data_IF_235031479053
#
_entry.id   IF_235031479053
#
_cell.length_a   1.000
_cell.length_b   1.000
_cell.length_c   1.000
_cell.angle_alpha   90.00
_cell.angle_beta   90.00
_cell.angle_gamma   90.00
#
_symmetry.space_group_name_H-M   'P 1'
#
loop_
_entity.id
_entity.type
_entity.pdbx_description
1 polymer ?
#
# COMPACT_ATOMS: atom_id res chain seq x y z
N UNK A 1 6.11 -18.40 -47.40
CA UNK A 1 5.74 -18.36 -49.07
C UNK A 1 4.73 -17.47 -49.66
N UNK A 2 4.89 -16.70 -50.09
CA UNK A 2 3.54 -16.45 -50.65
C UNK A 2 3.32 -16.57 -51.85
N UNK A 3 2.31 -17.20 -51.80
CA UNK A 3 1.35 -17.45 -53.37
C UNK A 3 1.22 -16.28 -54.15
N UNK A 4 1.37 -16.99 -55.58
CA UNK A 4 0.81 -15.31 -56.84
C UNK A 4 -0.36 -14.98 -56.44
N UNK A 5 -0.27 -13.40 -56.34
CA UNK A 5 -1.65 -12.78 -56.25
C UNK A 5 -1.58 -11.52 -57.17
N UNK A 6 -2.67 -11.24 -57.44
CA UNK A 6 -3.21 -10.75 -58.48
C UNK A 6 -4.25 -9.80 -58.33
N UNK A 7 -3.90 -8.36 -57.62
CA UNK A 7 -4.66 -7.53 -56.73
C UNK A 7 -4.03 -6.73 -55.78
N UNK A 8 -4.26 -6.03 -54.78
CA UNK A 8 -3.94 -5.24 -54.47
C UNK A 8 -4.28 -5.63 -52.70
N UNK A 9 -2.97 -6.64 -51.74
CA UNK A 9 -2.96 -6.76 -50.09
C UNK A 9 -2.61 -5.89 -49.55
N UNK A 10 -3.53 -5.82 -48.14
CA UNK A 10 -3.29 -5.10 -47.27
C UNK A 10 -2.32 -5.97 -46.26
N UNK A 11 -1.16 -6.14 -45.63
CA UNK A 11 -0.75 -6.55 -44.55
C UNK A 11 -0.86 -6.00 -43.69
N UNK A 12 -1.23 -6.17 -42.76
CA UNK A 12 -0.61 -5.25 -41.31
C UNK A 12 0.54 -6.05 -40.84
N UNK A 13 1.10 -5.34 -40.94
CA UNK A 13 2.73 -5.31 -40.05
C UNK A 13 3.07 -4.57 -38.57
N UNK A 14 2.27 -5.63 -37.58
CA UNK A 14 2.50 -5.15 -36.50
C UNK A 14 3.68 -5.26 -35.74
N UNK A 15 4.81 -3.84 -36.59
CA UNK A 15 5.96 -3.76 -36.09
C UNK A 15 6.37 -2.24 -34.52
N UNK A 16 6.69 -2.63 -33.68
CA UNK A 16 7.35 -1.44 -32.85
C UNK A 16 6.94 -1.97 -31.08
N UNK A 17 7.60 -0.87 -30.83
CA UNK A 17 8.08 -1.19 -28.76
C UNK A 17 6.01 -1.66 -28.41
N UNK A 18 5.86 -2.18 -27.67
CA UNK A 18 4.33 -2.66 -27.66
C UNK A 18 4.26 -1.41 -25.73
N UNK A 19 3.10 -0.59 -26.00
CA UNK A 19 2.92 0.56 -24.57
C UNK A 19 2.92 -0.49 -23.35
N UNK A 20 3.89 -0.34 -21.90
CA UNK A 20 3.14 -0.64 -21.14
C UNK A 20 2.40 0.13 -20.34
N UNK A 21 1.52 -0.21 -19.57
CA UNK A 21 0.90 0.27 -18.38
C UNK A 21 0.61 0.27 -17.64
N UNK A 22 1.04 1.16 -16.69
CA UNK A 22 1.20 1.53 -14.96
C UNK A 22 0.06 0.98 -14.52
N UNK A 23 0.08 -0.16 -13.77
CA UNK A 23 -1.31 -1.07 -12.83
C UNK A 23 -1.80 -0.12 -11.94
N UNK A 24 -3.13 -0.28 -11.61
CA UNK A 24 -3.69 0.24 -10.52
C UNK A 24 -3.56 0.68 -9.52
N UNK A 25 -2.84 1.29 -8.64
CA UNK A 25 -2.23 1.84 -7.53
C UNK A 25 -3.26 2.18 -6.29
N UNK A 26 -4.09 2.39 -6.28
CA UNK A 26 -4.92 3.14 -5.22
C UNK A 26 -5.58 2.06 -5.27
N UNK A 27 -5.87 1.16 -5.55
CA UNK A 27 -6.81 -0.45 -5.19
C UNK A 27 -6.69 -1.08 -3.51
N UNK A 28 -7.63 -0.55 -2.79
CA UNK A 28 -7.70 -1.08 -1.55
C UNK A 28 -8.19 -2.05 -0.85
N UNK A 29 -7.70 -3.33 -0.26
CA UNK A 29 -8.11 -4.67 0.51
C UNK A 29 -8.26 -4.02 2.00
N UNK A 30 -9.43 -4.26 2.17
CA UNK A 30 -10.12 -4.60 4.00
C UNK A 30 -10.34 -5.75 3.67
N UNK A 31 -9.76 -6.25 4.94
CA UNK A 31 -10.60 -7.19 5.52
C UNK A 31 -11.19 -7.06 7.34
N UNK A 32 -12.43 -7.33 7.85
CA UNK A 32 -13.05 -7.19 8.85
C UNK A 32 -14.32 -7.56 9.37
N UNK A 33 -14.69 -7.17 10.23
CA UNK A 33 -16.02 -7.80 10.44
C UNK A 33 -17.92 -6.82 10.35
N UNK A 34 -18.39 -7.54 10.03
CA UNK A 34 -20.12 -6.97 9.13
C UNK A 34 -21.15 -7.37 9.97
N UNK A 35 -21.34 -7.93 10.90
CA UNK A 35 -22.54 -8.79 11.43
C UNK A 35 -23.74 -8.38 10.94
N UNK A 36 -24.33 -7.00 10.66
CA UNK A 36 -25.55 -7.12 10.06
C UNK A 36 -25.51 -6.16 8.67
N UNK A 37 -24.66 -6.96 7.76
CA UNK A 37 -24.33 -6.76 6.30
C UNK A 37 -25.19 -7.61 5.32
N UNK A 38 -25.69 -7.09 4.23
CA UNK A 38 -26.72 -7.95 3.69
C UNK A 38 -25.83 -9.28 2.87
N UNK A 39 -26.11 -9.93 3.24
CA UNK A 39 -25.43 -11.56 3.21
C UNK A 39 -24.92 -11.48 1.69
N UNK A 40 -25.96 -11.01 1.21
CA UNK A 40 -26.27 -11.46 -0.61
C UNK A 40 -25.03 -10.38 -1.13
N UNK A 41 -24.49 -9.29 -0.87
CA UNK A 41 -23.92 -8.15 -1.21
C UNK A 41 -22.68 -8.47 -0.96
N UNK A 42 -22.69 -9.04 0.48
CA UNK A 42 -21.20 -9.44 1.06
C UNK A 42 -21.13 -10.85 1.98
N UNK A 43 -20.89 -11.93 1.26
CA UNK A 43 -20.64 -12.64 1.74
C UNK A 43 -19.38 -13.03 1.99
N UNK A 44 -19.57 -14.35 3.19
CA UNK A 44 -18.69 -14.40 4.27
C UNK A 44 -17.59 -15.07 3.01
N UNK A 45 -16.09 -14.49 4.00
CA UNK A 45 -15.03 -15.02 2.99
C UNK A 45 -15.03 -14.81 1.77
N UNK A 46 -15.82 -13.94 0.76
CA UNK A 46 -15.39 -13.62 -0.09
C UNK A 46 -15.06 -12.64 -0.86
N UNK A 47 -14.12 -12.07 -1.48
CA UNK A 47 -13.82 -10.67 -2.16
C UNK A 47 -14.38 -10.18 -2.65
N UNK A 48 -15.32 -8.72 -2.29
CA UNK A 48 -16.83 -7.71 -3.23
C UNK A 48 -16.04 -6.93 -3.50
N UNK A 49 -15.97 -6.18 -4.92
CA UNK A 49 -15.01 -5.04 -5.09
C UNK A 49 -16.26 -3.54 -5.02
N UNK A 50 -15.95 -2.69 -4.65
CA UNK A 50 -16.91 -1.44 -4.03
C UNK A 50 -15.89 -0.55 -4.98
N UNK A 51 -16.37 0.14 -5.86
CA UNK A 51 -15.82 1.06 -7.26
C UNK A 51 -16.42 2.05 -6.44
N UNK A 52 -16.24 2.70 -5.11
CA UNK A 52 -16.09 4.05 -4.48
C UNK A 52 -17.61 4.47 -4.36
N UNK A 53 -18.88 3.59 -4.45
CA UNK A 53 -20.15 4.23 -4.34
C UNK A 53 -20.16 4.19 -3.19
N UNK A 54 -20.86 4.76 -2.41
CA UNK A 54 -21.06 4.87 -1.30
C UNK A 54 -22.63 4.16 -0.91
N UNK A 55 -23.42 4.05 -1.98
CA UNK A 55 -24.66 2.92 -2.34
C UNK A 55 -24.87 1.65 -1.55
N UNK A 56 -23.42 1.32 -2.44
CA UNK A 56 -22.83 -0.61 -2.05
C UNK A 56 -22.36 -0.67 -0.69
N UNK A 57 -21.34 0.35 -0.54
CA UNK A 57 -20.64 0.38 0.42
C UNK A 57 -22.01 0.60 2.15
N UNK A 58 -22.85 1.05 2.01
CA UNK A 58 -24.21 1.22 2.76
C UNK A 58 -24.65 0.10 3.30
N UNK A 59 -24.42 -0.96 2.18
CA UNK A 59 -24.95 -2.33 2.15
C UNK A 59 -23.89 -3.52 3.30
N UNK A 60 -23.09 -2.88 4.10
CA UNK A 60 -22.45 -3.30 5.16
C UNK A 60 -22.52 -3.10 6.35
N UNK A 61 -24.12 -2.35 6.58
CA UNK A 61 -24.97 -1.80 7.46
C UNK A 61 -26.38 -1.85 7.70
N UNK A 62 -26.76 -2.58 7.37
CA UNK A 62 -28.40 -3.04 7.19
C UNK A 62 -29.63 -2.07 8.46
N UNK A 63 -28.97 -1.57 9.13
CA UNK A 63 -29.40 -0.79 10.34
C UNK A 63 -29.45 0.33 9.92
N UNK A 64 -30.91 1.04 10.08
CA UNK A 64 -31.71 2.66 9.83
C UNK A 64 -30.70 3.49 10.64
N UNK A 65 -30.11 3.00 11.88
CA UNK A 65 -29.54 4.34 12.85
C UNK A 65 -27.82 3.91 12.78
N UNK A 66 -27.49 3.01 11.42
CA UNK A 66 -25.89 2.70 12.00
C UNK A 66 -25.33 1.85 12.90
N UNK A 67 -25.98 1.66 13.52
CA UNK A 67 -25.73 0.55 15.16
C UNK A 67 -25.06 -1.12 14.24
N UNK A 68 -25.44 -1.49 12.94
CA UNK A 68 -24.88 -2.71 12.88
C UNK A 68 -23.25 -3.34 13.11
N UNK A 69 -22.88 -2.53 13.83
CA UNK A 69 -21.58 -2.90 14.36
C UNK A 69 -20.55 -3.60 13.40
N UNK A 70 -19.44 -3.86 13.92
CA UNK A 70 -18.12 -4.43 13.10
C UNK A 70 -17.02 -3.59 12.94
N UNK A 71 -15.92 -3.89 12.13
CA UNK A 71 -15.08 -2.49 11.74
C UNK A 71 -15.23 -2.27 10.18
N UNK A 72 -15.67 -3.03 9.54
CA UNK A 72 -15.75 -2.51 7.75
C UNK A 72 -16.73 -1.53 7.20
N UNK A 73 -17.74 -0.92 8.08
CA UNK A 73 -18.64 0.23 8.16
C UNK A 73 -17.74 1.37 8.41
N UNK A 74 -17.29 1.48 9.08
CA UNK A 74 -16.53 2.74 9.65
C UNK A 74 -15.10 2.78 8.88
N UNK A 75 -14.53 1.36 8.51
CA UNK A 75 -13.51 1.49 7.41
C UNK A 75 -13.84 2.12 6.27
N UNK A 76 -15.09 1.70 5.90
CA UNK A 76 -14.91 2.39 4.43
C UNK A 76 -15.70 3.80 4.19
N UNK A 77 -16.27 4.23 5.55
CA UNK A 77 -16.65 5.57 4.87
C UNK A 77 -15.30 6.36 5.78
N UNK A 78 -14.66 6.44 6.35
CA UNK A 78 -12.56 6.23 6.73
C UNK A 78 -11.90 6.85 4.95
N UNK A 79 -12.18 5.78 4.18
CA UNK A 79 -11.50 5.84 2.96
C UNK A 79 -11.96 6.43 2.19
N UNK A 80 -13.85 6.40 1.89
CA UNK A 80 -14.30 7.27 1.30
C UNK A 80 -14.62 8.90 1.36
N UNK A 81 -14.20 9.22 3.19
CA UNK A 81 -13.61 10.73 3.25
C UNK A 81 -12.63 11.00 2.83
N UNK A 82 -11.43 10.41 2.51
CA UNK A 82 -10.13 11.11 1.53
C UNK A 82 -10.80 10.80 -0.27
N UNK A 83 -11.16 9.91 -0.58
CA UNK A 83 -11.31 9.42 -2.08
C UNK A 83 -12.31 8.76 -2.26
N UNK A 84 -12.66 8.69 -3.23
CA UNK A 84 -14.40 7.26 -3.72
C UNK A 84 -12.91 6.62 -4.42
N UNK A 85 -12.03 5.92 -3.45
CA UNK A 85 -11.21 4.47 -4.24
C UNK A 85 -12.12 3.11 -4.42
N UNK A 86 -11.64 2.58 -5.61
CA UNK A 86 -11.98 1.32 -5.45
C UNK A 86 -11.72 0.32 -4.29
N UNK A 87 -12.22 -0.10 -3.63
CA UNK A 87 -12.18 -0.95 -2.63
C UNK A 87 -12.14 -2.38 -2.40
N UNK A 88 -11.60 -3.08 -1.89
CA UNK A 88 -12.33 -5.20 -2.35
C UNK A 88 -11.97 -5.19 -0.94
N UNK A 89 -13.14 -5.88 -0.60
CA UNK A 89 -13.62 -5.77 0.98
C UNK A 89 -14.30 -7.45 0.93
N UNK A 90 -13.32 -8.03 2.00
CA UNK A 90 -13.63 -9.25 2.83
C UNK A 90 -14.52 -9.08 3.87
N UNK A 91 -15.39 -9.31 3.99
CA UNK A 91 -16.02 -9.59 5.44
C UNK A 91 -15.85 -11.37 5.94
N UNK A 92 -15.58 -11.27 7.23
CA UNK A 92 -15.54 -12.31 7.73
C UNK A 92 -16.50 -12.27 9.56
N UNK A 93 -16.53 -13.87 9.64
CA UNK A 93 -17.84 -13.65 11.05
C UNK A 93 -17.06 -13.44 11.82
N UNK A 94 -18.10 -12.93 13.07
CA UNK A 94 -17.85 -12.28 13.89
C UNK A 94 -17.75 -13.67 15.39
N UNK A 95 -16.59 -13.85 15.69
CA UNK A 95 -16.89 -15.09 16.61
C UNK A 95 -17.34 -14.69 18.03
N UNK A 96 -17.69 -16.27 18.60
CA UNK A 96 -18.28 -15.83 20.13
C UNK A 96 -17.19 -14.71 21.07
N UNK A 97 -16.19 -14.98 20.99
CA UNK A 97 -15.15 -13.68 21.75
C UNK A 97 -14.14 -13.34 20.52
N UNK A 98 -13.07 -12.04 21.27
CA UNK A 98 -12.53 -11.35 20.21
C UNK A 98 -11.25 -12.63 19.56
N UNK A 99 -10.76 -13.57 20.35
CA UNK A 99 -9.67 -14.86 20.10
C UNK A 99 -10.24 -15.45 18.62
N UNK A 100 -11.73 -15.62 19.00
CA UNK A 100 -12.36 -16.92 17.84
C UNK A 100 -12.68 -15.68 16.44
N UNK A 101 -12.87 -14.34 16.63
CA UNK A 101 -13.15 -13.49 15.73
C UNK A 101 -11.55 -12.99 14.52
N UNK A 102 -10.53 -12.80 15.62
CA UNK A 102 -8.78 -12.55 15.19
C UNK A 102 -8.87 -13.81 14.50
N UNK A 103 -8.95 -15.21 14.88
CA UNK A 103 -8.99 -16.34 14.32
C UNK A 103 -10.01 -16.45 12.59
N UNK A 104 -10.90 -16.19 12.77
CA UNK A 104 -11.73 -15.90 11.67
C UNK A 104 -10.89 -14.03 10.60
N UNK A 105 -10.41 -13.61 11.00
CA UNK A 105 -9.97 -12.65 10.37
C UNK A 105 -8.47 -13.10 9.86
N UNK A 106 -7.27 -13.66 10.38
CA UNK A 106 -6.28 -14.52 10.31
C UNK A 106 -6.75 -15.43 8.69
N UNK A 107 -7.66 -16.13 9.10
CA UNK A 107 -8.37 -17.05 8.49
C UNK A 107 -7.69 -18.48 7.73
N UNK A 108 -7.50 -18.80 6.42
CA UNK A 108 -6.54 -19.72 5.92
C UNK A 108 -7.01 -20.12 4.54
N UNK A 109 -7.36 -21.60 4.25
CA UNK A 109 -7.42 -22.84 3.55
C UNK A 109 -8.45 -23.31 3.48
N UNK A 110 -9.88 -23.06 3.34
CA UNK A 110 -11.06 -24.10 3.84
C UNK A 110 -11.16 -25.89 3.16
N UNK A 111 -10.55 -26.58 4.49
CA UNK A 111 -10.12 -27.83 3.34
C UNK A 111 -11.39 -28.73 2.91
N UNK A 112 -12.39 -28.17 2.45
CA UNK A 112 -13.79 -28.27 2.34
C UNK A 112 -13.92 -28.26 0.93
N UNK A 113 -13.90 -26.75 0.84
CA UNK A 113 -13.68 -26.58 -0.76
C UNK A 113 -12.34 -25.35 -1.59
N UNK A 114 -11.41 -25.46 -0.57
CA UNK A 114 -9.93 -24.94 -1.20
C UNK A 114 -9.90 -23.39 -1.21
N UNK A 115 -11.10 -22.66 -0.63
CA UNK A 115 -11.31 -21.07 -0.40
C UNK A 115 -10.63 -20.57 0.48
N UNK A 116 -9.91 -19.59 0.02
CA UNK A 116 -9.29 -18.49 0.65
C UNK A 116 -10.10 -17.94 1.70
N UNK A 117 -10.18 -17.76 2.95
CA UNK A 117 -10.56 -16.78 4.00
C UNK A 117 -9.87 -16.07 4.98
N UNK A 118 -10.64 -15.10 5.21
CA UNK A 118 -9.73 -14.42 5.77
C UNK A 118 -8.86 -13.15 5.23
N UNK A 119 -7.71 -12.65 5.61
CA UNK A 119 -6.98 -12.09 5.33
C UNK A 119 -6.15 -12.63 3.25
N UNK A 120 -5.79 -14.10 3.57
CA UNK A 120 -5.95 -14.88 2.50
C UNK A 120 -6.64 -14.49 1.61
N UNK A 121 -7.98 -14.08 1.75
CA UNK A 121 -9.23 -14.19 0.54
C UNK A 121 -8.80 -12.67 -0.38
N UNK A 122 -7.82 -11.88 -0.02
CA UNK A 122 -7.40 -11.12 -0.94
C UNK A 122 -5.90 -11.21 -1.68
N UNK A 123 -5.07 -12.32 -1.45
CA UNK A 123 -4.42 -12.89 -2.40
C UNK A 123 -5.29 -13.47 -3.68
N UNK A 124 -6.50 -13.91 -3.80
CA UNK A 124 -7.19 -14.52 -4.30
C UNK A 124 -8.24 -13.32 -5.17
N UNK A 125 -8.25 -12.13 -4.83
CA UNK A 125 -9.64 -11.21 -4.80
C UNK A 125 -9.43 -10.95 -6.63
N UNK A 126 -7.83 -11.01 -7.36
CA UNK A 126 -7.57 -10.46 -8.80
C UNK A 126 -8.53 -11.58 -9.79
N UNK A 127 -8.62 -12.86 -8.96
CA UNK A 127 -9.64 -14.53 -9.89
C UNK A 127 -10.78 -13.84 -9.75
N UNK A 128 -11.35 -13.04 -8.40
CA UNK A 128 -12.74 -13.15 -8.34
C UNK A 128 -13.22 -12.09 -8.81
N UNK A 129 -12.46 -10.93 -8.51
CA UNK A 129 -13.09 -9.23 -9.26
C UNK A 129 -12.18 -9.02 -10.08
N UNK A 130 -11.45 -9.29 -10.81
CA UNK A 130 -10.52 -8.79 -11.42
C UNK A 130 -9.40 -7.77 -11.63
N UNK A 131 -9.51 -7.38 -9.84
CA UNK A 131 -8.42 -6.42 -9.50
C UNK A 131 -7.66 -6.71 -8.20
N UNK A 132 -6.20 -6.43 -7.78
CA UNK A 132 -5.24 -6.80 -7.02
C UNK A 132 -5.18 -5.44 -6.13
N UNK A 133 -5.51 -5.78 -5.23
CA UNK A 133 -5.32 -4.67 -3.97
C UNK A 133 -3.93 -4.35 -3.81
N UNK A 134 -3.31 -3.22 -3.98
CA UNK A 134 -1.63 -3.10 -3.32
C UNK A 134 -2.05 -1.59 -2.31
N UNK A 135 -2.92 -1.63 -1.69
CA UNK A 135 -2.73 -1.14 -0.23
C UNK A 135 -3.67 -2.47 0.56
N UNK A 136 -3.40 -2.97 2.25
CA UNK A 136 -4.04 -4.22 2.57
C UNK A 136 -4.13 -3.27 4.06
N UNK A 137 -5.59 -3.69 4.22
CA UNK A 137 -5.45 -3.29 6.21
C UNK A 137 -6.69 -4.15 6.61
N UNK A 138 -6.13 -4.28 7.89
CA UNK A 138 -7.69 -4.83 8.87
C UNK A 138 -7.61 -4.16 9.93
N UNK A 139 -8.73 -2.79 9.72
CA UNK A 139 -8.96 -1.87 10.58
C UNK A 139 -9.61 -2.91 11.77
N UNK A 140 -8.79 -2.87 13.20
CA UNK A 140 -9.67 -2.70 14.18
C UNK A 140 -8.66 -4.40 14.93
N UNK A 141 -7.72 -4.79 14.23
CA UNK A 141 -7.01 -6.16 14.19
C UNK A 141 -5.30 -6.55 13.69
N UNK A 142 -4.97 -5.06 13.35
CA UNK A 142 -3.82 -4.97 13.38
C UNK A 142 -2.90 -4.67 14.52
N UNK A 143 -3.53 -4.03 15.58
CA UNK A 143 -3.26 -3.76 16.96
C UNK A 143 -2.63 -4.63 18.05
N UNK A 144 -3.24 -5.81 18.71
CA UNK A 144 -3.08 -6.27 19.08
C UNK A 144 -1.72 -7.04 19.37
N UNK A 145 -0.92 -7.38 20.44
CA UNK A 145 0.01 -8.14 20.62
C UNK A 145 -0.19 -9.65 21.96
N UNK A 146 -0.58 -10.60 20.91
CA UNK A 146 -1.28 -11.47 22.01
C UNK A 146 0.41 -12.03 22.63
N UNK A 147 -0.50 -12.36 24.12
CA UNK A 147 0.45 -12.95 25.04
C UNK A 147 0.83 -14.21 24.99
N UNK A 148 1.69 -14.45 24.84
CA UNK A 148 2.86 -16.49 25.06
C UNK A 148 2.47 -17.36 25.56
N UNK A 149 1.52 -18.13 25.41
CA UNK A 149 0.83 -18.96 26.48
C UNK A 149 1.95 -19.89 26.92
N UNK A 150 3.08 -19.88 26.33
CA UNK A 150 4.33 -20.78 26.94
C UNK A 150 5.09 -19.76 27.40
N UNK A 151 4.96 -18.30 27.53
CA UNK A 151 6.11 -17.81 28.38
C UNK A 151 5.05 -16.60 28.71
N UNK A 152 4.45 -16.50 29.89
CA UNK A 152 3.41 -15.72 30.20
C UNK A 152 4.32 -13.93 31.23
N UNK A 153 3.81 -13.03 30.61
CA UNK A 153 4.51 -11.63 30.60
C UNK A 153 5.47 -11.05 29.58
N UNK A 154 5.52 -11.97 28.47
CA UNK A 154 6.07 -11.81 26.94
C UNK A 154 4.77 -11.80 25.86
N UNK A 155 5.03 -10.66 24.83
CA UNK A 155 3.93 -10.60 24.10
C UNK A 155 4.64 -10.58 22.54
N UNK A 156 3.82 -11.73 21.67
CA UNK A 156 4.21 -11.29 20.26
C UNK A 156 3.49 -10.97 19.29
N UNK A 157 4.53 -10.92 18.19
CA UNK A 157 3.72 -9.99 17.13
C UNK A 157 2.33 -10.01 16.68
N UNK A 158 1.55 -9.23 15.75
CA UNK A 158 0.14 -9.20 15.80
C UNK A 158 0.14 -10.41 14.31
N UNK A 159 -0.59 -11.79 14.97
CA UNK A 159 -0.82 -12.50 13.55
C UNK A 159 -1.55 -12.36 12.17
N UNK A 160 -2.45 -11.51 12.37
CA UNK A 160 -3.00 -10.48 10.82
C UNK A 160 -2.01 -10.22 10.55
N UNK A 161 -0.90 -9.46 10.95
CA UNK A 161 0.06 -8.37 10.47
C UNK A 161 1.05 -9.25 10.00
N UNK A 162 1.76 -10.37 10.53
CA UNK A 162 2.36 -11.35 10.23
C UNK A 162 1.70 -12.28 8.95
N UNK A 163 0.47 -12.66 8.51
CA UNK A 163 0.04 -13.52 7.41
C UNK A 163 0.31 -12.50 5.98
N UNK A 164 -0.31 -11.08 6.54
CA UNK A 164 -0.54 -9.67 5.39
C UNK A 164 0.74 -9.67 4.65
N UNK A 165 2.17 -9.74 6.17
CA UNK A 165 3.09 -9.31 5.27
C UNK A 165 3.97 -10.30 4.18
N UNK A 166 3.84 -11.80 4.44
CA UNK A 166 3.40 -12.77 3.40
C UNK A 166 2.42 -12.24 2.33
N UNK A 167 1.62 -11.89 2.30
CA UNK A 167 0.58 -11.92 0.74
C UNK A 167 1.05 -10.64 0.45
N UNK A 168 1.77 -9.42 1.36
CA UNK A 168 1.70 -7.94 0.70
C UNK A 168 3.40 -8.36 -0.02
N UNK A 169 4.04 -9.15 0.19
CA UNK A 169 5.68 -9.31 -0.19
C UNK A 169 5.34 -9.96 -1.70
N UNK A 170 4.15 -10.97 -1.68
CA UNK A 170 4.30 -11.80 -3.27
C UNK A 170 3.29 -10.61 -4.11
N UNK A 171 2.39 -10.25 -3.28
CA UNK A 171 1.74 -8.98 -4.74
C UNK A 171 2.12 -7.99 -4.70
N UNK A 172 3.55 -7.69 -3.86
CA UNK A 172 3.75 -6.15 -4.15
C UNK A 172 2.85 -5.08 -3.30
N UNK A 173 2.29 -5.19 -2.80
CA UNK A 173 1.06 -4.33 -1.69
C UNK A 173 2.08 -3.79 -0.58
N UNK A 174 1.36 -2.87 0.16
CA UNK A 174 1.51 -2.03 1.72
C UNK A 174 0.79 -2.72 2.45
N UNK A 175 1.22 -3.02 3.70
CA UNK A 175 0.33 -2.91 4.87
C UNK A 175 0.30 -1.97 5.74
N UNK A 176 -1.41 -1.32 5.96
CA UNK A 176 -1.75 -0.39 6.55
C UNK A 176 -1.59 -0.84 8.15
N UNK A 177 -0.81 -0.52 9.11
CA UNK A 177 -0.99 -1.86 10.06
C UNK A 177 -1.17 -0.15 11.44
N UNK A 178 -2.22 -0.29 11.97
CA UNK A 178 -2.68 0.38 13.29
C UNK A 178 -1.79 -0.18 14.43
N UNK A 179 -0.89 1.04 15.45
CA UNK A 179 -0.40 0.58 16.46
C UNK A 179 -1.37 0.80 17.55
N UNK A 180 -0.99 -0.30 18.94
CA UNK A 180 -1.97 -0.44 19.84
C UNK A 180 -2.60 0.72 20.77
N UNK A 181 -2.28 2.02 20.54
CA UNK A 181 -3.02 3.22 20.58
C UNK A 181 -2.84 3.40 22.31
N UNK A 182 -2.42 2.95 23.16
CA UNK A 182 -2.12 2.47 24.46
C UNK A 182 -0.79 3.67 24.91
N UNK A 183 0.57 3.75 24.91
CA UNK A 183 1.07 3.91 24.94
C UNK A 183 3.13 4.59 23.35
N UNK A 184 3.59 5.64 23.50
CA UNK A 184 4.52 5.57 22.61
C UNK A 184 5.45 4.50 22.74
N UNK A 185 5.80 3.86 24.37
CA UNK A 185 6.69 2.36 24.00
C UNK A 185 6.18 1.62 23.62
N UNK A 186 4.89 1.36 24.06
CA UNK A 186 4.10 0.19 23.35
C UNK A 186 3.93 0.30 21.34
N UNK A 187 3.94 1.44 20.77
CA UNK A 187 3.50 1.38 19.61
C UNK A 187 5.33 1.84 19.14
N UNK A 188 6.03 1.81 19.63
CA UNK A 188 7.59 1.78 19.60
C UNK A 188 7.98 0.42 19.48
N UNK A 189 7.82 -0.84 20.48
CA UNK A 189 8.17 -1.89 20.81
C UNK A 189 7.09 -2.85 19.73
N UNK A 190 5.65 -1.84 19.11
CA UNK A 190 4.95 -3.10 17.85
C UNK A 190 5.56 -2.67 16.96
N UNK A 191 6.36 -1.68 16.37
CA UNK A 191 7.04 -1.30 15.35
C UNK A 191 8.30 -2.04 14.95
N UNK A 192 8.81 -2.49 16.16
CA UNK A 192 10.11 -3.24 15.94
C UNK A 192 10.09 -4.71 16.17
N UNK A 193 8.60 -5.52 16.34
CA UNK A 193 8.17 -6.58 16.16
C UNK A 193 8.04 -6.91 14.29
N UNK A 194 8.52 -6.02 13.66
CA UNK A 194 8.27 -5.49 12.17
C UNK A 194 10.28 -4.54 11.58
N UNK A 195 10.49 -5.93 10.25
CA UNK A 195 11.34 -5.30 9.29
C UNK A 195 11.77 -6.23 8.18
N UNK A 196 11.22 -7.05 8.19
CA UNK A 196 11.77 -8.03 7.25
C UNK A 196 11.60 -7.44 5.60
N UNK A 197 10.40 -7.13 5.26
CA UNK A 197 9.74 -7.16 3.98
C UNK A 197 10.11 -5.98 3.96
N UNK A 198 9.80 -4.45 4.62
CA UNK A 198 10.06 -3.46 4.29
C UNK A 198 8.57 -2.69 3.93
N UNK A 199 7.36 -3.40 4.04
CA UNK A 199 5.64 -3.52 3.00
C UNK A 199 4.85 -3.02 4.62
N UNK A 200 5.47 -3.17 5.55
CA UNK A 200 4.35 -2.71 7.01
C UNK A 200 4.77 -1.18 6.98
N UNK A 201 3.62 -0.30 7.36
CA UNK A 201 3.36 1.22 7.63
C UNK A 201 2.69 0.85 8.85
N UNK A 202 3.46 1.35 9.97
CA UNK A 202 2.18 1.48 10.97
C UNK A 202 2.13 2.60 11.59
N UNK A 203 1.17 3.11 11.50
CA UNK A 203 0.41 4.25 12.27
C UNK A 203 -0.42 4.32 13.56
N UNK A 204 0.14 5.35 14.16
CA UNK A 204 -0.34 5.12 15.58
C UNK A 204 -0.47 7.16 16.30
N UNK A 205 -0.97 7.38 16.81
CA UNK A 205 -2.43 6.84 17.45
C UNK A 205 -3.37 6.60 16.52
N UNK A 206 -4.73 6.15 16.85
CA UNK A 206 -6.05 6.04 16.35
C UNK A 206 -6.68 7.26 16.14
N UNK A 207 -7.92 7.46 15.63
CA UNK A 207 -8.17 8.80 15.02
C UNK A 207 -9.67 8.99 15.67
N UNK A 208 -10.09 10.26 16.61
CA UNK A 208 -11.85 10.04 16.07
C UNK A 208 -12.20 10.35 15.82
N UNK A 209 -14.06 9.89 15.47
CA UNK A 209 -14.94 10.48 14.97
C UNK A 209 -15.99 11.03 15.60
N UNK A 210 -17.16 11.40 15.09
CA UNK A 210 -18.44 11.25 15.35
C UNK A 210 -18.87 9.92 14.62
N UNK A 211 -19.72 9.31 15.63
CA UNK A 211 -20.67 7.97 14.72
C UNK A 211 -21.91 8.99 14.47
N UNK A 212 -22.88 7.71 13.67
CA UNK A 212 -24.30 8.43 13.37
C UNK A 212 -24.81 8.93 14.25
N UNK A 213 -24.71 8.45 15.42
CA UNK A 213 -25.68 8.79 16.93
C UNK A 213 -24.97 10.26 17.15
N UNK A 214 -24.11 11.00 16.66
CA UNK A 214 -23.34 12.31 17.50
C UNK A 214 -22.43 11.70 18.42
N UNK A 215 -22.29 10.54 18.93
CA UNK A 215 -21.09 10.40 19.77
C UNK A 215 -19.93 10.31 19.57
N UNK A 216 -18.80 10.45 20.09
CA UNK A 216 -17.58 11.05 19.73
C UNK A 216 -16.76 9.34 20.12
N UNK A 217 -16.79 8.51 18.88
CA UNK A 217 -15.98 7.51 19.28
C UNK A 217 -13.99 7.10 18.64
N UNK A 218 -13.36 6.60 19.19
CA UNK A 218 -12.20 6.27 18.63
C UNK A 218 -12.06 5.06 17.53
N UNK A 219 -11.24 5.16 16.52
CA UNK A 219 -11.50 4.25 15.35
C UNK A 219 -10.28 3.90 15.19
N UNK A 220 -9.56 2.53 14.26
CA UNK A 220 -8.13 2.81 13.94
C UNK A 220 -8.06 3.66 12.75
N UNK A 221 -6.77 4.14 12.73
CA UNK A 221 -6.30 5.20 11.69
C UNK A 221 -6.18 4.15 10.44
N UNK A 222 -5.73 3.22 9.80
CA UNK A 222 -5.32 2.36 8.89
C UNK A 222 -6.16 2.63 7.73
N UNK A 223 -7.28 2.29 7.55
CA UNK A 223 -8.48 2.78 6.47
C UNK A 223 -8.32 4.26 6.03
N UNK A 224 -8.48 5.15 6.89
CA UNK A 224 -8.54 6.41 6.46
C UNK A 224 -7.11 6.59 6.01
N UNK A 225 -5.98 6.43 6.79
CA UNK A 225 -4.88 6.40 5.80
C UNK A 225 -4.27 5.55 4.74
N UNK A 226 -5.17 4.43 4.44
CA UNK A 226 -5.40 3.55 3.00
C UNK A 226 -5.83 4.37 2.31
N UNK A 227 -6.89 5.51 2.55
CA UNK A 227 -7.84 6.53 1.85
C UNK A 227 -6.56 7.54 1.28
N UNK A 228 -5.94 8.10 2.08
CA UNK A 228 -5.05 9.08 2.11
C UNK A 228 -3.75 8.25 0.35
N UNK A 229 -3.34 7.37 1.07
CA UNK A 229 -2.31 6.85 -0.03
C UNK A 229 -2.88 6.70 -1.47
N UNK A 230 -4.23 6.01 -1.29
CA UNK A 230 -4.80 6.02 -2.28
C UNK A 230 -5.16 7.41 -3.37
N UNK A 231 -5.48 8.57 -2.45
CA UNK A 231 -5.59 9.86 -2.63
C UNK A 231 -4.43 10.28 -3.26
N UNK A 232 -3.34 10.01 -2.67
CA UNK A 232 -2.27 10.80 -3.28
C UNK A 232 -1.55 10.14 -4.30
N UNK A 233 -2.15 8.61 -4.35
CA UNK A 233 -1.49 7.90 -5.68
C UNK A 233 -2.47 9.37 -7.23
N UNK A 234 -3.43 8.96 -7.23
CA UNK A 234 -4.62 9.69 -7.68
C UNK A 234 -3.90 11.48 -8.47
N UNK A 235 -3.67 12.03 -7.34
CA UNK A 235 -3.20 13.30 -7.55
C UNK A 235 -2.01 13.62 -7.74
N UNK A 236 -1.07 13.05 -7.27
CA UNK A 236 0.49 13.28 -7.26
C UNK A 236 1.27 12.30 -8.00
N UNK A 237 0.89 10.95 -7.85
CA UNK A 237 1.28 9.71 -8.26
C UNK A 237 2.28 8.89 -7.25
N UNK A 238 2.25 7.95 -7.58
CA UNK A 238 2.26 6.70 -6.20
C UNK A 238 3.76 7.01 -6.01
N UNK A 239 4.62 7.29 -6.25
CA UNK A 239 5.80 7.99 -6.17
C UNK A 239 5.97 9.42 -5.04
N UNK A 240 4.75 9.76 -4.69
CA UNK A 240 4.85 10.94 -3.78
C UNK A 240 4.36 10.00 -2.41
N UNK A 241 5.24 10.27 -1.32
CA UNK A 241 5.07 10.04 0.19
C UNK A 241 3.86 10.35 0.64
N UNK A 242 3.00 9.72 1.44
CA UNK A 242 1.77 9.97 1.96
C UNK A 242 1.92 10.92 3.26
N UNK A 243 3.00 11.38 3.41
CA UNK A 243 3.73 11.91 4.50
C UNK A 243 3.23 13.57 4.30
N UNK A 244 2.50 14.62 5.62
CA UNK A 244 2.66 15.86 4.93
C UNK A 244 1.21 16.38 4.23
N UNK A 245 0.10 15.00 3.66
CA UNK A 245 -0.89 15.26 3.24
C UNK A 245 -1.96 15.04 4.47
N UNK A 246 -3.13 15.70 3.80
CA UNK A 246 -4.36 16.12 4.93
C UNK A 246 -5.26 14.97 4.96
N UNK A 247 -5.70 14.75 6.36
CA UNK A 247 -6.53 13.76 6.70
C UNK A 247 -7.86 14.60 6.96
N UNK A 248 -8.77 14.12 5.77
CA UNK A 248 -10.28 14.05 6.13
C UNK A 248 -10.98 13.36 7.25
N UNK A 249 -12.72 13.70 7.44
CA UNK A 249 -13.38 13.06 8.09
C UNK A 249 -12.79 12.60 9.40
N UNK A 250 -11.96 13.30 10.36
CA UNK A 250 -11.73 13.31 11.37
C UNK A 250 -11.74 14.75 12.33
N UNK A 251 -12.22 14.43 13.94
CA UNK A 251 -12.20 15.59 14.78
C UNK A 251 -11.20 15.57 15.98
N UNK A 252 -10.33 14.32 16.11
CA UNK A 252 -9.25 14.21 16.76
C UNK A 252 -8.54 13.31 16.33
N UNK A 253 -7.25 12.79 17.54
CA UNK A 253 -6.71 11.67 17.41
C UNK A 253 -6.87 11.16 18.61
N UNK A 254 -6.79 9.58 19.36
CA UNK A 254 -7.43 9.34 20.50
C UNK A 254 -6.31 9.43 21.92
N UNK A 255 -5.21 9.80 21.05
CA UNK A 255 -3.92 10.44 22.00
C UNK A 255 -3.38 11.50 21.47
N UNK A 256 -3.15 12.64 21.96
CA UNK A 256 -2.37 13.54 21.43
C UNK A 256 -1.03 13.74 21.22
N UNK A 257 -0.59 13.50 19.98
CA UNK A 257 0.92 13.89 19.77
C UNK A 257 1.08 15.29 19.75
N UNK A 258 2.12 15.60 20.25
CA UNK A 258 2.62 17.03 20.25
C UNK A 258 3.36 16.94 19.07
N UNK A 259 3.64 18.20 18.51
CA UNK A 259 4.45 18.57 17.06
C UNK A 259 4.88 19.87 17.46
N UNK A 260 6.42 20.20 17.30
CA UNK A 260 6.38 21.90 17.06
C UNK A 260 7.61 21.98 16.13
N UNK A 261 7.64 22.80 14.82
CA UNK A 261 9.03 22.99 13.93
C UNK A 261 10.16 23.22 14.89
N UNK A 262 10.85 22.28 14.40
CA UNK A 262 12.66 22.42 14.96
C UNK A 262 12.78 21.81 16.35
N UNK A 263 11.69 20.88 16.66
CA UNK A 263 11.50 20.33 18.02
C UNK A 263 11.96 18.87 17.71
N UNK A 264 13.33 18.21 18.48
CA UNK A 264 14.03 17.49 18.23
C UNK A 264 12.99 16.04 19.16
N UNK A 265 12.88 16.38 20.20
CA UNK A 265 12.46 16.42 21.39
C UNK A 265 10.41 16.03 21.37
N UNK A 266 9.89 16.32 20.31
CA UNK A 266 8.38 16.54 20.53
C UNK A 266 8.13 14.83 20.17
N UNK A 267 7.24 14.29 20.43
CA UNK A 267 6.85 12.76 20.99
C UNK A 267 6.44 12.76 19.42
N UNK A 268 6.01 13.53 17.99
CA UNK A 268 5.81 13.03 16.67
C UNK A 268 7.34 12.63 16.30
N UNK A 269 8.18 12.84 17.03
CA UNK A 269 10.07 12.88 16.48
C UNK A 269 9.86 11.22 17.24
N UNK A 270 9.99 11.17 18.12
CA UNK A 270 10.20 10.28 19.08
C UNK A 270 9.50 9.04 18.35
N UNK A 271 8.41 8.79 17.82
CA UNK A 271 7.74 8.15 17.17
C UNK A 271 7.95 7.60 15.69
N UNK A 272 8.51 8.70 15.25
CA UNK A 272 8.81 8.52 13.82
C UNK A 272 10.59 8.30 13.30
N UNK A 273 10.73 8.52 14.60
CA UNK A 273 12.83 7.81 14.95
C UNK A 273 12.21 6.60 14.87
N UNK A 274 11.31 5.65 15.53
CA UNK A 274 11.15 4.26 15.64
C UNK A 274 10.28 4.04 14.84
N UNK A 275 10.23 4.71 13.65
CA UNK A 275 9.38 3.59 12.11
C UNK A 275 7.92 3.56 12.55
N UNK A 276 7.10 4.50 13.69
CA UNK A 276 5.60 4.64 13.35
C UNK A 276 5.72 6.09 12.97
N UNK A 277 4.59 6.04 12.15
CA UNK A 277 3.70 7.20 11.80
C UNK A 277 2.93 7.54 12.12
N UNK A 278 3.00 8.96 12.35
CA UNK A 278 1.83 9.56 13.50
C UNK A 278 0.78 10.70 13.04
N UNK A 279 0.09 10.72 13.36
CA UNK A 279 -0.88 12.30 12.97
C UNK A 279 -1.00 13.69 13.49
N UNK A 280 -0.39 14.71 12.87
CA UNK A 280 -0.07 15.87 13.80
C UNK A 280 -1.40 17.02 13.61
N UNK A 281 -1.64 17.84 13.76
CA UNK A 281 -1.96 19.20 14.26
C UNK A 281 -1.78 20.22 13.51
N UNK A 282 -1.61 20.27 11.92
CA UNK A 282 -0.64 21.79 11.60
C UNK A 282 -1.50 22.51 10.49
N UNK A 283 -2.29 23.31 10.35
CA UNK A 283 -3.32 23.86 9.64
C UNK A 283 -4.11 22.36 9.04
N UNK A 284 -4.75 22.03 9.91
CA UNK A 284 -5.02 20.72 9.84
C UNK A 284 -5.25 19.35 10.55
N UNK A 285 -5.63 18.20 10.10
CA UNK A 285 -4.96 16.85 10.64
C UNK A 285 -3.73 16.23 8.86
N UNK A 286 -2.97 16.21 9.51
CA UNK A 286 -1.82 15.46 8.61
C UNK A 286 -1.36 14.04 8.92
N UNK A 287 -0.99 13.67 8.27
CA UNK A 287 -0.57 12.43 8.52
C UNK A 287 1.22 12.68 8.29
N UNK A 288 1.95 12.12 9.45
CA UNK A 288 3.08 12.85 9.82
C UNK A 288 4.34 11.43 10.01
N UNK A 289 4.58 10.63 8.83
CA UNK A 289 5.58 10.01 8.70
C UNK A 289 5.82 9.26 7.38
N UNK A 290 7.30 9.10 6.91
CA UNK A 290 7.12 8.12 5.77
C UNK A 290 8.31 7.31 5.86
N UNK A 291 8.46 6.76 6.89
CA UNK A 291 9.14 5.39 7.43
C UNK A 291 8.98 4.32 7.46
N UNK A 292 9.33 2.72 7.14
CA UNK A 292 9.05 1.68 7.65
C UNK A 292 9.54 1.07 8.21
N UNK A 293 9.31 0.18 9.21
CA UNK A 293 10.16 -0.65 9.81
C UNK A 293 10.83 -1.78 8.64
N UNK A 294 12.43 -1.49 8.47
CA UNK A 294 13.28 -2.39 7.76
C UNK A 294 14.38 -2.44 8.41
N UNK A 295 15.00 -3.89 8.40
CA UNK A 295 16.27 -3.99 8.89
C UNK A 295 17.33 -3.34 7.28
N UNK A 296 16.61 -2.92 6.65
CA UNK A 296 17.32 -2.11 4.94
C UNK A 296 17.46 -0.88 5.16
N UNK A 297 18.18 -0.11 5.23
CA UNK A 297 17.70 1.44 5.10
C UNK A 297 17.51 2.06 3.73
N UNK A 298 18.14 0.96 2.85
CA UNK A 298 17.69 1.62 1.04
C UNK A 298 16.05 1.60 1.11
N UNK A 299 15.19 0.39 1.77
CA UNK A 299 14.45 0.23 1.56
C UNK A 299 13.13 1.25 2.45
N UNK A 300 13.45 2.14 3.20
CA UNK A 300 13.48 2.87 4.67
C UNK A 300 12.38 3.45 4.43
N UNK A 301 11.80 4.04 2.98
CA UNK A 301 11.16 4.64 2.74
C UNK A 301 10.00 4.44 2.25
N UNK A 302 8.50 4.57 2.46
CA UNK A 302 7.16 3.79 1.50
C UNK A 302 7.22 4.28 0.19
N UNK A 303 7.52 5.44 0.29
CA UNK A 303 7.28 5.68 -1.32
C UNK A 303 8.55 5.65 -2.20
N UNK A 304 9.73 4.95 -1.93
CA UNK A 304 10.79 4.38 -2.62
C UNK A 304 10.38 2.90 -2.68
N UNK A 305 9.79 2.10 -2.03
CA UNK A 305 9.28 0.77 -1.63
C UNK A 305 8.25 0.74 -2.86
N UNK A 306 7.11 2.00 -3.03
CA UNK A 306 5.84 1.57 -3.36
C UNK A 306 6.12 1.96 -4.90
N UNK A 307 7.09 2.86 -5.30
CA UNK A 307 8.04 2.74 -6.58
C UNK A 307 8.63 1.22 -7.05
N UNK A 308 8.97 1.05 -6.75
CA UNK A 308 9.76 -0.48 -6.62
C UNK A 308 8.80 -1.23 -6.98
N UNK A 309 7.81 -1.39 -6.34
CA UNK A 309 6.62 -2.63 -6.19
C UNK A 309 5.80 -2.30 -7.48
N UNK A 310 5.52 -0.89 -7.87
CA UNK A 310 4.78 -1.00 -9.02
C UNK A 310 5.35 -0.72 -9.97
N UNK A 311 6.54 -0.20 -10.08
CA UNK A 311 7.38 -0.69 -11.43
C UNK A 311 7.24 -1.96 -12.07
N UNK A 312 8.41 -3.41 -10.64
CA UNK A 312 8.25 -4.59 -11.07
C UNK A 312 6.27 -5.12 -11.61
N UNK A 313 5.94 -5.29 -10.56
CA UNK A 313 4.50 -5.53 -11.39
C UNK A 313 3.88 -4.76 -12.85
N UNK A 314 4.15 -3.92 -13.16
CA UNK A 314 3.84 -2.86 -14.63
C UNK A 314 4.56 -3.52 -15.48
N UNK A 315 5.68 -4.03 -15.22
CA UNK A 315 6.75 -4.67 -16.04
C UNK A 315 6.06 -6.38 -16.38
N UNK A 316 5.75 -6.80 -15.21
CA UNK A 316 5.63 -8.37 -15.76
C UNK A 316 4.39 -8.44 -16.24
N UNK A 317 3.54 -7.80 -15.86
CA UNK A 317 1.75 -7.59 -16.17
C UNK A 317 1.74 -7.64 -18.11
N UNK A 318 2.47 -6.43 -18.52
CA UNK A 318 2.55 -6.03 -19.79
C UNK A 318 3.34 -6.84 -20.48
N UNK A 319 4.33 -8.19 -19.96
CA UNK A 319 5.07 -9.10 -20.56
C UNK A 319 4.59 -10.42 -21.12
N UNK A 320 3.53 -10.50 -20.68
CA UNK A 320 2.98 -11.92 -21.09
C UNK A 320 2.99 -11.91 -22.52
N UNK A 321 3.11 -11.19 -23.33
CA UNK A 321 3.31 -11.42 -24.93
C UNK A 321 4.87 -12.07 -25.39
N UNK A 322 5.59 -11.95 -24.20
CA UNK A 322 6.93 -12.20 -24.67
C UNK A 322 7.45 -14.09 -24.21
N UNK A 323 6.05 -14.40 -23.69
CA UNK A 323 6.28 -15.79 -23.41
C UNK A 323 5.72 -16.50 -24.64
N UNK A 324 6.85 -17.30 -24.62
CA UNK A 324 6.97 -18.61 -25.53
C UNK A 324 6.83 -17.65 -27.40
N UNK A 325 7.64 -16.62 -27.21
CA UNK A 325 8.45 -16.48 -28.41
C UNK A 325 9.97 -16.79 -28.50
N UNK A 326 10.52 -16.60 -30.13
CA UNK A 326 11.39 -17.23 -29.90
C UNK A 326 12.30 -16.70 -29.53
N UNK A 327 13.25 -16.82 -29.01
CA UNK A 327 14.25 -16.29 -28.32
C UNK A 327 15.25 -15.73 -29.28
N UNK A 328 15.44 -14.47 -30.01
CA UNK A 328 15.87 -13.48 -31.20
C UNK A 328 16.77 -12.43 -30.67
N UNK A 329 17.88 -12.28 -31.34
CA UNK A 329 18.67 -10.90 -30.57
C UNK A 329 17.28 -9.92 -30.85
N UNK A 330 16.61 -9.96 -31.87
CA UNK A 330 15.64 -8.86 -31.53
C UNK A 330 14.72 -8.63 -30.66
N UNK A 331 14.34 -10.39 -30.46
CA UNK A 331 13.47 -9.87 -29.56
C UNK A 331 13.94 -9.66 -28.04
N UNK A 332 15.53 -9.76 -28.08
CA UNK A 332 15.82 -9.51 -26.57
C UNK A 332 15.98 -7.79 -26.85
N UNK A 333 16.13 -7.04 -28.00
CA UNK A 333 16.25 -5.62 -28.08
C UNK A 333 14.80 -5.39 -28.22
N UNK A 334 13.98 -5.60 -28.51
CA UNK A 334 11.95 -5.19 -28.40
C UNK A 334 11.93 -5.16 -27.16
N UNK A 335 11.88 -6.27 -26.46
CA UNK A 335 11.34 -6.46 -24.94
C UNK A 335 12.84 -5.59 -23.83
N UNK A 336 13.73 -5.20 -23.90
CA UNK A 336 14.16 -4.11 -23.68
C UNK A 336 14.15 -2.78 -23.88
N UNK A 337 13.73 -2.50 -25.64
CA UNK A 337 13.20 -0.77 -25.80
C UNK A 337 11.86 -0.64 -25.12
N UNK A 338 10.60 -1.78 -25.20
CA UNK A 338 9.53 -1.77 -24.32
C UNK A 338 9.82 -1.24 -22.83
N UNK A 339 10.46 -2.05 -21.65
CA UNK A 339 10.89 -1.26 -20.91
C UNK A 339 11.45 -0.06 -20.70
N UNK A 340 12.66 -0.18 -21.66
CA UNK A 340 13.04 1.71 -21.95
C UNK A 340 12.34 2.67 -22.20
N UNK A 341 11.23 2.27 -22.91
CA UNK A 341 10.47 3.44 -23.36
C UNK A 341 9.23 3.73 -21.79
N UNK A 342 8.55 2.97 -21.15
CA UNK A 342 8.05 2.65 -19.88
C UNK A 342 9.03 3.63 -18.96
N UNK A 343 10.17 2.86 -18.99
CA UNK A 343 10.83 4.20 -17.77
C UNK A 343 11.18 5.42 -18.10
N UNK A 344 11.41 5.83 -19.65
CA UNK A 344 11.32 7.00 -20.07
C UNK A 344 10.02 8.07 -19.73
N UNK A 345 8.83 7.10 -19.92
CA UNK A 345 7.55 8.14 -19.78
C UNK A 345 7.48 7.83 -17.85
N UNK A 346 8.09 7.03 -17.35
CA UNK A 346 7.86 7.83 -15.71
C UNK A 346 8.97 8.42 -15.67
N UNK A 347 10.43 9.03 -16.08
CA UNK A 347 11.26 9.69 -15.96
C UNK A 347 10.49 11.11 -16.53
N UNK A 348 10.10 11.10 -17.58
CA UNK A 348 9.08 12.48 -18.22
C UNK A 348 7.96 12.92 -16.90
N UNK A 349 7.44 12.09 -16.43
CA UNK A 349 6.59 12.31 -15.34
C UNK A 349 7.06 12.85 -14.20
N UNK A 350 8.49 12.25 -13.36
CA UNK A 350 8.94 12.95 -12.47
C UNK A 350 9.09 11.94 -11.52
N UNK A 351 8.39 10.68 -11.57
CA UNK A 351 8.15 9.23 -11.06
C UNK A 351 9.31 8.71 -10.72
N UNK A 352 10.42 8.65 -11.80
CA UNK A 352 12.03 8.16 -11.81
C UNK A 352 12.69 9.53 -11.96
N UNK A 353 13.71 9.41 -11.61
CA UNK A 353 15.28 10.08 -11.78
C UNK A 353 15.86 9.29 -12.88
N UNK A 354 15.66 8.53 -12.98
CA UNK A 354 16.40 7.76 -14.17
C UNK A 354 15.87 6.27 -13.91
N UNK A 355 16.30 5.42 -15.34
CA UNK A 355 16.36 3.49 -15.30
C UNK A 355 16.85 3.07 -16.74
N UNK A 356 17.26 1.88 -16.78
CA UNK A 356 17.47 1.34 -17.92
C UNK A 356 17.55 -0.35 -17.81
N UNK A 357 16.83 -1.08 -19.00
CA UNK A 357 16.71 -2.02 -18.81
C UNK A 357 17.45 -2.65 -20.05
N UNK A 358 18.34 -3.88 -20.18
CA UNK A 358 18.82 -4.70 -20.64
C UNK A 358 18.74 -5.98 -20.69
N UNK A 359 19.09 -6.57 -21.82
CA UNK A 359 19.42 -8.18 -21.93
C UNK A 359 21.11 -8.46 -20.92
N UNK A 360 20.86 -9.46 -20.09
CA UNK A 360 22.19 -9.96 -19.74
C UNK A 360 23.41 -10.76 -20.27
N UNK A 361 23.99 -10.12 -20.84
CA UNK A 361 25.27 -10.90 -21.92
C UNK A 361 25.95 -11.99 -21.38
N UNK A 362 25.86 -12.08 -19.81
CA UNK A 362 26.84 -13.06 -19.63
C UNK A 362 26.13 -14.19 -18.63
N UNK A 363 24.47 -13.92 -18.39
CA UNK A 363 23.70 -14.71 -18.03
C UNK A 363 23.22 -15.21 -19.33
N UNK A 364 22.83 -14.68 -20.41
CA UNK A 364 22.26 -14.93 -22.00
C UNK A 364 23.57 -16.27 -22.08
N UNK A 365 23.98 -17.29 -21.91
CA UNK A 365 24.39 -18.22 -22.47
C UNK A 365 23.74 -19.00 -23.88
N UNK A 366 24.83 -19.55 -24.75
CA UNK A 366 24.08 -20.73 -25.48
C UNK A 366 22.62 -21.86 -24.46
N UNK A 367 23.78 -22.24 -23.54
CA UNK A 367 22.81 -23.03 -22.60
C UNK A 367 21.47 -22.62 -22.02
N UNK A 368 21.62 -21.61 -21.50
CA UNK A 368 20.61 -20.64 -20.89
C UNK A 368 19.62 -20.75 -22.18
N UNK A 369 19.85 -20.46 -23.27
CA UNK A 369 18.87 -19.79 -24.30
C UNK A 369 18.39 -21.30 -25.21
N UNK A 370 19.36 -22.25 -25.32
CA UNK A 370 18.67 -23.85 -25.61
C UNK A 370 17.63 -24.75 -24.75
N UNK A 371 17.75 -24.08 -23.14
CA UNK A 371 17.20 -23.98 -21.98
C UNK A 371 15.61 -23.34 -22.44
N UNK A 372 15.55 -22.28 -23.04
CA UNK A 372 14.38 -21.54 -23.21
C UNK A 372 14.33 -20.51 -22.22
N UNK A 373 15.68 -19.75 -21.40
CA UNK A 373 15.71 -18.92 -20.67
C UNK A 373 16.67 -17.80 -20.76
N UNK A 374 16.03 -16.54 -20.88
CA UNK A 374 16.44 -15.35 -21.47
C UNK A 374 16.32 -14.48 -19.76
N UNK A 375 17.21 -13.85 -19.95
CA UNK A 375 17.67 -12.80 -18.44
C UNK A 375 17.91 -11.67 -18.66
N UNK A 376 16.82 -10.47 -18.48
CA UNK A 376 16.91 -8.93 -18.69
C UNK A 376 17.42 -8.70 -17.00
N UNK A 377 17.79 -7.78 -17.15
CA UNK A 377 18.61 -6.75 -15.91
C UNK A 377 18.06 -5.08 -16.00
N UNK A 378 17.44 -4.41 -15.20
CA UNK A 378 16.80 -3.43 -14.69
C UNK A 378 17.33 -2.85 -13.71
N UNK A 379 17.34 -1.71 -13.89
CA UNK A 379 18.05 -0.61 -12.94
C UNK A 379 16.88 0.96 -12.70
N UNK A 380 16.99 1.55 -11.99
CA UNK A 380 15.85 2.56 -11.56
C UNK A 380 16.07 3.07 -10.41
N UNK A 381 15.67 4.49 -10.23
CA UNK A 381 15.90 5.04 -9.18
C UNK A 381 14.96 5.92 -8.74
N UNK A 382 13.95 6.12 -7.89
CA UNK A 382 12.73 7.12 -7.60
C UNK A 382 13.27 8.41 -6.78
N UNK A 383 12.77 9.26 -7.06
CA UNK A 383 12.72 10.54 -5.98
C UNK A 383 12.49 10.42 -4.55
N UNK A 384 13.74 10.37 -3.89
CA UNK A 384 13.37 10.71 -2.47
C UNK A 384 12.93 11.67 -1.51
N UNK A 385 12.16 11.54 -0.72
CA UNK A 385 11.17 11.98 0.20
C UNK A 385 12.57 13.01 0.76
N UNK A 386 12.40 14.38 0.90
CA UNK A 386 12.92 15.45 1.85
C UNK A 386 12.30 15.46 2.78
N UNK A 387 13.07 14.41 4.06
CA UNK A 387 12.09 13.96 5.24
C UNK A 387 12.73 15.18 6.01
N UNK A 388 14.01 16.19 6.04
CA UNK A 388 14.25 17.10 6.74
C UNK A 388 14.98 17.98 5.88
N UNK A 389 14.19 19.57 6.15
CA UNK A 389 14.97 20.46 5.26
C UNK A 389 15.69 21.44 6.43
N UNK A 390 17.24 21.82 6.20
CA UNK A 390 18.05 22.49 7.54
C UNK A 390 18.44 23.72 6.62
N UNK A 391 17.49 24.92 7.23
CA UNK A 391 18.19 26.49 6.89
C UNK A 391 19.12 26.66 7.90
N UNK A 392 20.39 27.10 7.87
CA UNK A 392 21.81 27.75 8.10
C UNK A 392 21.75 29.14 8.27
N UNK A 393 20.93 30.09 9.26
CA UNK A 393 21.21 31.34 9.40
C UNK A 393 22.62 32.04 9.84
N UNK A 394 23.29 32.48 8.71
CA UNK A 394 24.38 33.45 9.08
C UNK A 394 24.24 35.08 9.37
N UNK A 395 24.81 35.57 10.72
CA UNK A 395 24.51 37.02 11.12
C UNK A 395 25.85 37.33 10.54
N UNK A 396 25.48 38.58 8.97
CA UNK A 396 27.11 39.22 8.54
C UNK A 396 26.43 40.53 8.87
N UNK A 397 28.01 41.06 9.10
CA UNK A 397 27.68 42.46 9.02
C UNK A 397 28.28 43.37 7.92
N UNK A 398 28.43 42.32 6.72
CA UNK A 398 28.84 43.15 4.89
C UNK A 398 27.81 44.28 4.61
N UNK A 399 26.54 44.27 4.77
CA UNK A 399 25.23 44.94 4.74
C UNK A 399 25.67 45.76 5.77
N UNK A 400 25.84 46.06 6.91
CA UNK A 400 25.95 47.39 7.35
C UNK A 400 27.45 48.23 6.91
N UNK A 401 28.10 47.60 6.15
CA UNK A 401 29.39 48.37 5.94
C UNK A 401 28.73 48.96 4.54
N UNK A 402 28.21 48.36 3.64
CA UNK A 402 26.89 48.85 2.79
C UNK A 402 25.69 50.10 3.31
N UNK A 403 25.33 49.94 4.12
CA UNK A 403 24.74 51.07 4.49
C UNK A 403 24.82 52.31 5.63
N UNK A 404 26.17 52.34 5.51
CA UNK A 404 27.24 53.15 5.74
C UNK A 404 27.99 54.07 5.10
N UNK A 405 27.98 53.80 3.63
CA UNK A 405 28.54 53.97 2.74
C UNK A 405 27.48 55.00 1.39
#
# INVERSE_FOLDING_TARGET
>A
MSGFLHGVEVIEIDTGPRPIRTIRTGVIGIVGTAPQADADAFPLNTPVLVAGSRTEAAKLDTTADGTGGGTLPGAMDGIFDQIGAVVIVVRVDEGADEAATLANVIGGVNSGNGQFEGVHALAGAESVVGHSPRILCAPGWTHQRPEDTGNPGTYLANPVVAELEGIADRMGAVVVADGPNTTDAAAQTYAADWGTTGRIYVVDPWVKVAASDGSIVDEPASARVAGVIARTDNDKGFWKSPSNEGITGIIGTSRPVDFKLGDQSSRANLLNENNVTTIIRQNGFRLWGNRVPTADPKWQFISVRRTADVLNDSIQRAHLWAVDRAITKTYIEEVAEGVNGYIAGLVAQGALLGGKCWGDPDLNTAASIQNGQVWFNFDFTPPYPAERVTFRSHLTNDYIAEALA
#
